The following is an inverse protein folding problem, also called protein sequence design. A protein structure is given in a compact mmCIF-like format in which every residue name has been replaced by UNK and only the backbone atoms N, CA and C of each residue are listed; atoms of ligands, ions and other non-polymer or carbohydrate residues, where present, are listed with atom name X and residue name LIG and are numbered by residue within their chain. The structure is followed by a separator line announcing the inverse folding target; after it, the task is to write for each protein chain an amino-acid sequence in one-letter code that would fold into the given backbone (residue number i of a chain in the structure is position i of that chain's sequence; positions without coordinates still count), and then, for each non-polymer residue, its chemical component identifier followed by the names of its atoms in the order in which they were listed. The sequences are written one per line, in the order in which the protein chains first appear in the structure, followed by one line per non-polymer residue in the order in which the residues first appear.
data_IF_793582664610
#
_entry.id   IF_793582664610
#
_cell.length_a   1.000
_cell.length_b   1.000
_cell.length_c   1.000
_cell.angle_alpha   90.00
_cell.angle_beta   90.00
_cell.angle_gamma   90.00
#
_symmetry.space_group_name_H-M   'P 1'
#
loop_
_entity.id
_entity.type
_entity.pdbx_description
1 polymer ?
#
# COMPACT_ATOMS: atom_id res chain seq x y z
N UNK A 1 13.40 31.62 -9.08
CA UNK A 1 13.04 31.82 -7.79
C UNK A 1 13.36 30.42 -7.06
N UNK A 2 14.01 30.29 -5.75
CA UNK A 2 14.55 29.46 -5.35
C UNK A 2 13.68 28.64 -4.23
N UNK A 3 13.55 27.49 -4.02
CA UNK A 3 12.50 26.72 -2.88
C UNK A 3 13.35 26.00 -1.85
N UNK A 4 13.25 25.93 -0.99
CA UNK A 4 13.60 25.02 0.30
C UNK A 4 13.04 24.08 0.86
N UNK A 5 12.96 22.91 1.32
CA UNK A 5 12.50 22.09 1.92
C UNK A 5 13.94 21.40 2.72
N UNK A 6 13.51 20.48 3.79
CA UNK A 6 14.10 19.66 4.35
C UNK A 6 14.12 18.03 3.49
N UNK A 7 12.80 18.22 2.50
CA UNK A 7 12.72 16.82 1.72
C UNK A 7 12.09 16.98 0.58
N UNK A 8 13.13 16.52 -0.58
CA UNK A 8 12.85 16.74 -1.97
C UNK A 8 12.67 14.96 -2.32
N UNK A 9 10.70 15.13 -2.81
CA UNK A 9 10.17 13.48 -3.18
C UNK A 9 10.28 13.93 -4.86
N UNK A 10 10.61 13.18 -5.72
CA UNK A 10 10.91 12.75 -7.11
C UNK A 10 9.72 11.63 -7.35
N UNK A 11 8.65 12.04 -7.45
CA UNK A 11 7.54 11.58 -7.97
C UNK A 11 6.17 11.17 -7.22
N UNK A 12 4.96 10.73 -8.09
CA UNK A 12 3.99 11.13 -7.14
C UNK A 12 3.29 9.49 -7.22
N UNK A 13 4.20 8.23 -7.29
CA UNK A 13 3.61 7.54 -6.80
C UNK A 13 3.12 7.23 -5.40
N UNK A 14 2.36 6.11 -4.97
CA UNK A 14 1.90 5.70 -3.66
C UNK A 14 3.17 5.68 -2.54
N UNK A 15 4.36 5.29 -2.88
CA UNK A 15 5.58 5.51 -2.14
C UNK A 15 5.75 6.92 -1.63
N UNK A 16 6.10 7.70 -2.73
CA UNK A 16 6.19 9.25 -2.30
C UNK A 16 5.54 9.92 -1.57
N UNK A 17 4.27 9.61 -1.95
CA UNK A 17 2.63 10.21 -1.29
C UNK A 17 2.86 9.72 0.16
N UNK A 18 3.13 8.68 0.46
CA UNK A 18 3.32 7.68 1.88
C UNK A 18 3.98 8.37 2.22
N UNK A 19 5.70 8.56 2.07
CA UNK A 19 6.30 9.84 2.59
C UNK A 19 6.23 10.33 3.20
N UNK A 20 5.68 11.35 2.20
CA UNK A 20 5.23 12.85 2.22
C UNK A 20 4.53 13.33 3.00
N UNK A 21 3.49 12.51 3.31
CA UNK A 21 2.47 12.47 4.16
C UNK A 21 2.65 12.14 5.94
N UNK A 22 3.89 11.56 6.25
CA UNK A 22 4.57 10.80 7.03
C UNK A 22 5.36 11.69 7.79
N UNK A 23 6.11 12.64 7.17
CA UNK A 23 6.86 13.77 7.32
C UNK A 23 6.72 15.10 7.50
N UNK A 24 5.54 15.13 6.95
CA UNK A 24 4.86 16.88 6.68
C UNK A 24 3.97 17.53 7.63
N UNK A 25 4.03 16.34 8.98
CA UNK A 25 3.81 17.36 9.88
C UNK A 25 4.87 17.60 10.71
N UNK A 26 5.74 17.13 10.33
CA UNK A 26 6.77 18.00 11.19
C UNK A 26 8.22 18.84 10.55
N UNK A 27 8.41 18.37 9.05
CA UNK A 27 9.49 19.11 8.19
C UNK A 27 8.17 19.48 7.20
N UNK A 28 9.27 20.44 6.38
CA UNK A 28 8.74 21.02 5.05
C UNK A 28 9.08 19.60 4.34
N UNK A 29 8.06 19.88 3.01
CA UNK A 29 8.05 18.80 1.73
C UNK A 29 7.82 19.29 0.52
N UNK A 30 8.71 19.08 -0.25
CA UNK A 30 8.83 20.01 -1.63
C UNK A 30 8.60 18.40 -2.69
N UNK A 31 7.41 18.32 -3.26
CA UNK A 31 7.33 16.53 -4.45
C UNK A 31 7.36 17.66 -5.81
N UNK A 32 8.12 16.94 -6.43
CA UNK A 32 8.45 17.20 -8.13
C UNK A 32 7.78 16.32 -8.91
N UNK A 33 7.02 16.55 -10.01
CA UNK A 33 6.79 15.44 -10.83
C UNK A 33 7.02 15.81 -12.37
N UNK A 34 7.27 14.26 -13.39
CA UNK A 34 7.57 14.52 -14.80
C UNK A 34 6.15 15.17 -15.34
N UNK A 35 5.03 14.77 -14.99
CA UNK A 35 3.62 15.25 -15.54
C UNK A 35 2.61 15.35 -14.58
N UNK A 36 1.59 15.37 -14.92
CA UNK A 36 0.48 15.27 -14.32
C UNK A 36 -0.09 14.13 -12.72
N UNK A 37 0.16 14.76 -11.22
CA UNK A 37 0.23 13.97 -10.64
C UNK A 37 -0.38 12.62 -10.76
N UNK A 38 -1.57 12.56 -11.11
CA UNK A 38 -2.34 11.68 -11.43
C UNK A 38 -2.04 10.23 -12.29
N UNK A 39 -0.61 10.56 -13.21
CA UNK A 39 -0.30 9.58 -13.78
C UNK A 39 1.13 9.04 -13.56
N UNK A 40 0.78 7.93 -12.71
CA UNK A 40 1.65 7.31 -12.32
C UNK A 40 1.16 5.54 -12.69
N UNK A 41 2.00 4.92 -12.40
CA UNK A 41 1.58 3.31 -12.30
C UNK A 41 0.82 2.67 -11.38
N UNK A 42 0.93 3.51 -9.90
CA UNK A 42 -0.19 3.49 -8.59
C UNK A 42 -1.67 3.83 -8.73
N UNK A 43 -1.95 4.56 -9.91
CA UNK A 43 -3.20 5.03 -10.11
C UNK A 43 -3.65 4.14 -10.96
N UNK A 44 -3.12 3.14 -11.90
CA UNK A 44 -3.57 2.29 -12.98
C UNK A 44 -3.53 0.67 -12.44
N UNK A 45 -3.41 0.71 -10.81
CA UNK A 45 -3.45 -0.73 -9.81
C UNK A 45 -4.85 -1.37 -9.55
N UNK A 46 -5.16 -2.22 -10.08
CA UNK A 46 -7.02 -2.62 -9.80
C UNK A 46 -6.86 -3.64 -9.08
N UNK A 47 -5.70 -4.10 -8.96
CA UNK A 47 -5.86 -4.91 -7.75
C UNK A 47 -5.76 -5.03 -6.42
N UNK A 48 -5.54 -5.18 -5.64
CA UNK A 48 -5.45 -4.98 -3.99
C UNK A 48 -4.23 -5.15 -3.66
N UNK A 49 -4.67 -4.91 -2.11
CA UNK A 49 -3.28 -4.97 -0.97
C UNK A 49 -3.03 -6.18 -0.38
N UNK A 50 -1.85 -7.31 -0.20
CA UNK A 50 -2.42 -8.06 0.84
C UNK A 50 -1.67 -7.90 1.94
N UNK A 51 -2.28 -8.10 2.91
CA UNK A 51 -2.29 -7.96 4.54
C UNK A 51 -2.83 -8.82 5.36
N UNK A 52 -2.01 -9.37 6.52
CA UNK A 52 -2.33 -10.16 7.36
C UNK A 52 -3.34 -9.50 8.41
N UNK A 53 -4.60 -9.39 7.93
CA UNK A 53 -6.04 -8.63 9.12
C UNK A 53 -6.79 -9.80 9.28
N UNK A 54 -6.62 -10.88 9.25
CA UNK A 54 -7.67 -11.70 10.08
C UNK A 54 -7.02 -12.95 10.77
N UNK A 55 -7.58 -13.39 11.70
CA UNK A 55 -7.19 -14.21 12.67
C UNK A 55 -7.08 -16.16 12.39
N UNK A 56 -7.44 -16.20 10.88
CA UNK A 56 -6.71 -17.38 10.20
C UNK A 56 -5.61 -17.50 9.72
N UNK A 57 -5.56 -16.23 9.20
CA UNK A 57 -3.66 -16.05 8.60
C UNK A 57 -3.14 -15.92 9.54
N UNK A 58 -1.65 -15.70 9.28
CA UNK A 58 -0.85 -15.29 9.84
C UNK A 58 0.73 -15.09 8.92
N UNK A 59 1.96 -14.30 9.74
CA UNK A 59 2.88 -13.92 8.74
C UNK A 59 3.60 -14.99 7.99
N UNK A 60 3.87 -15.82 8.83
CA UNK A 60 4.36 -17.40 8.48
C UNK A 60 4.00 -17.55 6.83
N UNK A 61 2.13 -17.72 7.38
CA UNK A 61 2.11 -17.70 6.35
C UNK A 61 2.07 -17.22 5.07
N UNK A 62 1.90 -15.62 4.81
CA UNK A 62 2.03 -14.68 4.16
C UNK A 62 3.57 -14.79 3.40
N UNK A 63 4.35 -15.12 4.28
CA UNK A 63 6.06 -14.87 4.21
C UNK A 63 6.26 -16.15 2.95
N UNK A 64 5.69 -17.38 3.44
CA UNK A 64 5.88 -18.97 2.68
C UNK A 64 4.65 -18.31 0.99
N UNK A 65 3.91 -18.40 1.19
CA UNK A 65 3.32 -17.84 0.08
C UNK A 65 4.07 -16.86 -1.00
N UNK A 66 4.43 -15.76 -0.57
CA UNK A 66 5.60 -14.47 -1.21
C UNK A 66 6.57 -15.45 -1.77
N UNK A 67 7.46 -16.36 -1.10
CA UNK A 67 8.84 -16.90 -1.20
C UNK A 67 8.72 -17.92 -2.33
N UNK A 68 7.62 -19.30 -2.18
CA UNK A 68 6.97 -19.54 -2.89
C UNK A 68 6.25 -18.83 -4.42
N UNK A 69 5.76 -17.96 -4.37
CA UNK A 69 5.52 -17.16 -5.98
C UNK A 69 6.30 -16.44 -6.30
N UNK A 70 7.62 -16.04 -5.59
CA UNK A 70 8.66 -15.76 -5.96
C UNK A 70 9.79 -16.19 -6.80
N UNK A 71 9.80 -17.70 -6.43
CA UNK A 71 10.64 -18.59 -7.35
C UNK A 71 12.03 -18.66 -6.62
N UNK A 72 12.58 -18.53 -5.31
CA UNK A 72 13.72 -17.83 -4.61
C UNK A 72 14.37 -16.78 -5.60
N UNK A 73 14.00 -15.94 -5.63
CA UNK A 73 14.21 -14.79 -6.31
C UNK A 73 13.92 -13.33 -5.43
N UNK A 74 13.42 -13.76 -4.37
CA UNK A 74 12.97 -12.99 -2.78
C UNK A 74 14.51 -12.78 -2.15
N UNK A 75 14.78 -11.75 -1.33
CA UNK A 75 15.33 -11.55 -0.64
C UNK A 75 14.49 -11.75 0.73
N UNK A 76 14.46 -12.98 1.80
CA UNK A 76 13.75 -13.18 2.91
C UNK A 76 13.08 -12.44 3.81
N UNK A 77 14.22 -11.52 4.19
CA UNK A 77 14.47 -10.56 5.39
C UNK A 77 13.46 -8.99 4.63
N UNK A 78 13.52 -8.84 3.29
CA UNK A 78 12.89 -7.73 2.35
C UNK A 78 11.24 -8.60 2.91
N UNK A 79 11.03 -9.91 2.45
CA UNK A 79 9.63 -9.96 2.65
C UNK A 79 9.31 -10.04 3.76
N UNK A 80 9.70 -10.50 4.88
CA UNK A 80 9.57 -10.58 6.28
C UNK A 80 8.91 -8.59 6.91
N UNK A 81 9.98 -8.68 6.23
CA UNK A 81 10.07 -6.59 6.65
C UNK A 81 8.66 -5.83 5.96
N UNK A 82 8.72 -6.19 4.52
CA UNK A 82 7.10 -6.13 3.68
C UNK A 82 5.91 -6.36 4.91
N UNK A 83 5.94 -8.24 4.41
CA UNK A 83 4.37 -8.48 5.07
C UNK A 83 4.07 -8.38 7.12
N UNK A 84 4.88 -7.86 7.54
CA UNK A 84 4.77 -7.54 9.44
C UNK A 84 4.27 -6.38 9.32
N UNK A 85 4.73 -5.32 8.47
CA UNK A 85 4.44 -4.22 8.54
C UNK A 85 3.31 -3.65 7.68
N UNK A 86 2.89 -4.44 6.54
CA UNK A 86 1.37 -4.26 6.10
C UNK A 86 0.09 -3.64 7.10
N UNK A 87 -0.09 -4.38 8.11
CA UNK A 87 -1.30 -4.04 8.26
C UNK A 87 -1.23 -2.74 9.00
N UNK A 88 0.26 -1.89 9.62
CA UNK A 88 0.18 -0.72 10.46
C UNK A 88 -0.02 0.11 8.80
N UNK A 89 0.69 -0.41 7.61
CA UNK A 89 0.12 0.34 6.58
C UNK A 89 -1.37 0.85 5.93
N UNK A 90 -1.87 -0.41 6.05
CA UNK A 90 -3.38 -0.75 6.00
C UNK A 90 -4.14 0.72 6.72
N UNK A 91 -3.42 0.53 8.57
CA UNK A 91 -4.08 1.58 9.37
C UNK A 91 -3.89 2.74 9.17
N UNK A 92 -2.56 3.10 8.37
CA UNK A 92 -2.33 4.72 7.76
C UNK A 92 -3.15 4.98 6.75
N UNK A 93 -3.52 4.09 6.21
CA UNK A 93 -4.34 4.73 4.53
C UNK A 93 -5.78 4.55 5.04
N UNK A 94 -6.07 3.83 6.22
CA UNK A 94 -7.37 4.30 6.60
C UNK A 94 -8.05 5.32 7.05
N UNK A 95 -6.86 6.04 8.20
CA UNK A 95 -6.67 6.81 8.77
C UNK A 95 -6.51 8.35 7.62
N UNK A 96 -5.80 8.29 6.49
CA UNK A 96 -5.94 9.19 5.48
C UNK A 96 -7.45 9.23 4.39
N UNK A 97 -8.37 8.42 5.09
CA UNK A 97 -9.44 7.84 4.17
C UNK A 97 -9.64 7.14 3.42
N UNK A 98 -8.79 6.59 3.28
CA UNK A 98 -9.16 5.24 2.01
C UNK A 98 -10.35 4.52 2.71
N UNK A 99 -11.25 4.04 2.23
CA UNK A 99 -12.66 3.25 2.65
C UNK A 99 -12.34 1.97 1.76
N UNK A 100 -11.96 0.74 2.28
CA UNK A 100 -11.17 -0.30 1.54
C UNK A 100 -12.79 -1.09 1.93
N UNK A 101 -13.34 -2.00 0.83
CA UNK A 101 -14.89 -2.63 0.81
C UNK A 101 -14.78 -3.36 2.07
N UNK A 102 -15.62 -3.67 2.65
CA UNK A 102 -16.55 -4.23 3.80
C UNK A 102 -18.11 -5.57 2.98
N UNK A 103 -17.57 -6.76 3.97
CA UNK A 103 -18.76 -7.32 4.14
C UNK A 103 -19.84 -6.98 4.68
N UNK A 104 -21.30 -7.93 4.56
CA UNK A 104 -22.62 -7.57 5.56
C UNK A 104 -22.42 -7.66 6.69
N UNK A 105 -21.17 -7.91 7.34
CA UNK A 105 -21.15 -7.31 8.86
C UNK A 105 -20.40 -6.54 8.85
N UNK A 106 -19.83 -5.66 8.15
CA UNK A 106 -19.06 -4.28 8.56
C UNK A 106 -17.77 -4.66 8.42
N UNK A 107 -17.74 -5.72 8.40
CA UNK A 107 -15.92 -6.63 8.46
C UNK A 107 -14.94 -6.45 7.45
N UNK A 108 -13.83 -6.00 7.11
CA UNK A 108 -12.91 -6.03 5.95
C UNK A 108 -13.33 -7.00 4.83
N UNK A 109 -13.22 -6.86 4.14
CA UNK A 109 -13.62 -7.88 2.30
C UNK A 109 -12.43 -7.87 2.08
N UNK A 110 -12.01 -9.41 2.60
CA UNK A 110 -10.42 -10.12 2.06
C UNK A 110 -10.81 -11.03 1.04
N UNK A 111 -10.49 -10.30 -0.17
CA UNK A 111 -10.13 -11.37 -1.08
C UNK A 111 -9.12 -12.37 -1.57
N UNK A 112 -9.17 -13.69 -1.92
CA UNK A 112 -7.94 -14.47 -2.28
C UNK A 112 -8.04 -14.64 -3.80
N UNK A 113 -6.85 -14.44 -4.12
CA UNK A 113 -6.18 -14.40 -5.23
C UNK A 113 -4.73 -14.93 -5.76
N UNK A 114 -4.46 -15.50 -6.75
CA UNK A 114 -3.17 -16.29 -6.92
C UNK A 114 -2.23 -16.71 -6.03
N UNK A 115 -1.75 -17.75 -5.70
CA UNK A 115 -0.24 -17.66 -5.34
C UNK A 115 -0.94 -17.13 -3.66
N UNK A 116 -2.06 -16.98 -3.06
CA UNK A 116 -2.20 -17.07 -1.65
C UNK A 116 -2.72 -18.06 -1.34
N UNK A 117 -2.41 -18.60 0.20
CA UNK A 117 -2.84 -19.52 0.73
C UNK A 117 -4.30 -19.01 1.69
N UNK A 118 -4.66 -18.03 2.18
CA UNK A 118 -5.29 -17.32 3.10
C UNK A 118 -6.29 -15.95 1.89
N UNK A 119 -7.42 -15.90 2.72
CA UNK A 119 -7.64 -14.68 2.12
C UNK A 119 -7.41 -13.29 2.48
N UNK A 120 -6.43 -12.67 2.20
CA UNK A 120 -5.95 -11.29 2.74
C UNK A 120 -5.31 -9.82 1.91
N UNK A 121 -6.20 -10.42 0.68
CA UNK A 121 -6.21 -8.71 -0.44
C UNK A 121 -7.20 -7.72 0.07
N UNK A 122 -6.90 -6.91 0.52
CA UNK A 122 -8.24 -5.77 0.60
C UNK A 122 -7.94 -4.95 -0.88
N UNK A 123 -9.44 -4.51 -1.24
CA UNK A 123 -9.74 -3.71 -2.32
C UNK A 123 -10.55 -2.52 -1.87
N UNK A 124 -10.70 -1.72 -2.98
CA UNK A 124 -11.46 -0.94 -3.29
C UNK A 124 -12.06 -1.19 -4.58
N UNK A 125 -13.29 -2.34 -5.00
CA UNK A 125 -13.78 -2.23 -6.07
C UNK A 125 -12.70 -2.78 -6.67
N UNK A 126 -12.69 -2.55 -8.02
CA UNK A 126 -11.62 -2.68 -9.16
C UNK A 126 -10.60 -1.72 -9.20
N UNK A 127 -10.24 -0.72 -8.40
CA UNK A 127 -9.74 0.57 -8.80
C UNK A 127 -8.81 0.87 -7.40
N UNK A 128 -8.38 0.18 -6.84
CA UNK A 128 -7.80 -0.17 -5.52
C UNK A 128 -6.55 1.20 -5.72
N UNK A 129 -5.83 0.84 -6.29
CA UNK A 129 -4.46 2.07 -6.57
C UNK A 129 -5.10 3.47 -6.95
N UNK A 130 -6.15 3.86 -7.57
CA UNK A 130 -6.44 4.89 -8.06
C UNK A 130 -7.16 5.41 -7.01
N UNK A 131 -8.28 4.68 -5.67
CA UNK A 131 -8.56 5.95 -4.79
C UNK A 131 -7.42 5.94 -3.79
N UNK A 132 -6.58 4.96 -3.06
CA UNK A 132 -5.55 5.44 -2.59
C UNK A 132 -4.79 6.21 -2.96
N UNK A 133 -4.30 6.76 -4.05
CA UNK A 133 -3.76 7.94 -4.67
C UNK A 133 -4.36 8.94 -4.76
N UNK A 134 -5.92 9.25 -4.82
CA UNK A 134 -6.75 10.45 -4.80
C UNK A 134 -6.92 10.46 -3.23
N UNK A 135 -6.84 9.68 -2.45
CA UNK A 135 -6.74 10.13 -0.87
C UNK A 135 -5.39 10.88 -0.29
N UNK A 136 -4.17 10.10 -0.98
CA UNK A 136 -2.93 11.04 -0.53
C UNK A 136 -2.73 11.97 -0.99
N UNK A 137 -3.21 12.12 -1.72
CA UNK A 137 -3.21 13.61 -3.09
C UNK A 137 -3.70 14.67 -1.74
#
# INVERSE_FOLDING_TARGET
MDFHSQHLIIGTGLAGLYYALEVAEKESVIIINKSKMQNCNSTWAQGGIAAVMSESDSFEKHIQDTLAAGANLNDTEVVKQVVENAPDAISHLTKWGVKFDRDSQNQLHLAKEGAHSERRVLHVQDHTGKDIHEKLL
#
